data_IF_904146908193
#
_entry.id   IF_904146908193
#
_cell.length_a   1.000
_cell.length_b   1.000
_cell.length_c   1.000
_cell.angle_alpha   90.00
_cell.angle_beta   90.00
_cell.angle_gamma   90.00
#
_symmetry.space_group_name_H-M   'P 1'
#
loop_
_entity.id
_entity.type
_entity.pdbx_description
1 polymer ?
#
# COMPACT_ATOMS: atom_id res chain seq x y z
N UNK A 1 10.90 -9.82 -9.16
CA UNK A 1 10.67 -8.30 -8.02
C UNK A 1 10.38 -7.62 -8.82
N UNK A 2 11.31 -7.08 -10.12
CA UNK A 2 10.93 -5.87 -10.66
C UNK A 2 9.60 -5.84 -11.47
N UNK A 3 8.98 -7.08 -12.28
CA UNK A 3 7.74 -7.15 -12.65
C UNK A 3 6.79 -7.04 -11.63
N UNK A 4 6.62 -7.22 -10.71
CA UNK A 4 5.96 -7.20 -9.31
C UNK A 4 6.30 -5.79 -9.31
N UNK A 5 7.08 -5.00 -8.72
CA UNK A 5 7.19 -3.47 -8.92
C UNK A 5 6.51 -2.39 -9.91
N UNK A 6 6.65 -3.42 -11.32
CA UNK A 6 6.51 -1.95 -12.39
C UNK A 6 4.78 -2.42 -12.65
N UNK A 7 4.00 -3.75 -12.26
CA UNK A 7 3.12 -4.14 -12.03
C UNK A 7 1.94 -3.51 -10.94
N UNK A 8 2.87 -3.16 -9.83
CA UNK A 8 2.25 -2.60 -8.47
C UNK A 8 2.36 -0.99 -8.84
N UNK A 9 3.20 -0.32 -9.45
CA UNK A 9 3.37 0.75 -10.02
C UNK A 9 2.01 1.25 -10.59
N UNK A 10 1.54 0.56 -11.58
CA UNK A 10 0.70 0.40 -13.14
C UNK A 10 -0.45 0.40 -12.56
N UNK A 11 -0.82 -0.43 -11.23
CA UNK A 11 -2.13 -0.61 -10.52
C UNK A 11 -2.28 0.72 -9.40
N UNK A 12 -1.26 1.40 -9.20
CA UNK A 12 -1.41 2.17 -7.95
C UNK A 12 -1.68 3.81 -9.27
N UNK A 13 -0.97 3.92 -10.36
CA UNK A 13 -2.08 4.62 -11.25
C UNK A 13 -2.87 5.07 -11.53
N UNK A 14 -3.17 4.09 -11.95
CA UNK A 14 -4.77 3.51 -12.37
C UNK A 14 -5.90 3.71 -11.62
N UNK A 15 -5.59 3.45 -10.06
CA UNK A 15 -6.53 3.20 -8.71
C UNK A 15 -6.59 5.19 -8.54
N UNK A 16 -5.39 5.44 -8.83
CA UNK A 16 -5.21 7.28 -8.17
C UNK A 16 -6.13 7.96 -9.28
N UNK A 17 -5.74 7.59 -10.66
CA UNK A 17 -6.77 8.22 -11.43
C UNK A 17 -8.18 8.09 -11.28
N UNK A 18 -8.86 6.96 -11.31
CA UNK A 18 -9.99 6.84 -10.87
C UNK A 18 -10.80 7.67 -9.30
N UNK A 19 -9.90 7.70 -8.45
CA UNK A 19 -9.69 8.36 -7.06
C UNK A 19 -9.99 10.06 -7.63
N UNK A 20 -9.17 10.71 -8.48
CA UNK A 20 -9.35 11.81 -8.55
C UNK A 20 -10.35 12.08 -9.50
N UNK A 21 -10.47 11.21 -10.61
CA UNK A 21 -11.96 11.47 -11.41
C UNK A 21 -13.26 11.50 -10.16
N UNK A 22 -13.18 10.47 -9.51
CA UNK A 22 -14.42 11.04 -8.14
C UNK A 22 -14.37 11.48 -7.73
N UNK A 23 -13.46 12.12 -7.36
CA UNK A 23 -13.61 13.55 -6.57
C UNK A 23 -13.33 14.75 -7.19
N UNK A 24 -13.93 14.58 -9.16
CA UNK A 24 -13.65 15.83 -9.28
C UNK A 24 -12.61 16.53 -10.07
N UNK A 25 -11.71 16.10 -9.58
CA UNK A 25 -9.95 16.64 -9.75
C UNK A 25 -9.36 16.44 -10.94
N UNK A 26 -8.47 17.06 -11.63
CA UNK A 26 -7.84 17.16 -12.37
C UNK A 26 -6.90 16.10 -12.26
N UNK A 27 -7.00 15.04 -13.19
CA UNK A 27 -6.22 13.80 -13.48
C UNK A 27 -5.00 13.98 -14.13
N UNK A 28 -4.28 15.00 -14.86
CA UNK A 28 -2.69 15.71 -15.38
C UNK A 28 -1.98 15.81 -14.05
N UNK A 29 -2.42 16.26 -12.33
CA UNK A 29 -1.55 16.67 -11.68
C UNK A 29 -0.96 15.29 -11.23
N UNK A 30 -1.81 13.97 -11.38
CA UNK A 30 -0.87 12.69 -11.34
C UNK A 30 -0.02 12.74 -11.59
N UNK A 31 0.23 13.10 -13.12
CA UNK A 31 1.07 12.28 -14.30
C UNK A 31 2.78 13.18 -13.61
N UNK A 32 2.89 14.35 -13.04
CA UNK A 32 3.51 14.98 -13.26
C UNK A 32 4.22 14.16 -11.43
N UNK A 33 3.75 14.42 -10.38
CA UNK A 33 4.09 14.46 -9.15
C UNK A 33 4.11 13.13 -8.97
N UNK A 34 3.16 11.38 -9.44
CA UNK A 34 3.86 10.36 -9.19
C UNK A 34 4.64 9.99 -10.15
N UNK A 35 5.10 10.22 -11.51
CA UNK A 35 5.76 9.53 -12.06
C UNK A 35 7.29 10.33 -11.82
N UNK A 36 7.49 11.22 -11.06
CA UNK A 36 8.59 11.19 -10.36
C UNK A 36 8.56 10.51 -8.83
N UNK A 37 7.74 10.39 -8.33
CA UNK A 37 7.29 9.77 -7.27
C UNK A 37 8.19 8.81 -6.61
N UNK A 38 8.84 7.94 -5.38
CA UNK A 38 9.41 7.26 -4.80
C UNK A 38 8.11 6.04 -4.73
N UNK A 39 8.59 4.69 -5.31
CA UNK A 39 7.95 3.43 -5.18
C UNK A 39 8.73 2.64 -4.23
N UNK A 40 8.55 2.51 -2.39
CA UNK A 40 9.14 1.32 -1.30
C UNK A 40 8.24 -0.04 -2.01
N UNK A 41 8.68 -0.51 -1.94
CA UNK A 41 8.23 -2.13 -1.73
C UNK A 41 8.55 -2.85 -0.22
N UNK A 42 7.92 -3.24 0.85
CA UNK A 42 8.40 -4.12 2.01
C UNK A 42 7.90 -5.50 1.79
N UNK A 43 8.83 -6.21 2.13
CA UNK A 43 8.79 -7.73 2.26
C UNK A 43 8.73 -8.11 3.97
N UNK A 44 7.85 -8.48 4.43
CA UNK A 44 7.01 -8.89 5.47
C UNK A 44 7.11 -10.38 6.36
N UNK A 45 7.90 -10.86 6.85
CA UNK A 45 7.86 -12.22 7.30
C UNK A 45 7.67 -12.24 8.98
N UNK A 46 6.15 -12.84 8.76
CA UNK A 46 5.80 -13.05 10.60
C UNK A 46 5.76 -14.34 10.78
N UNK A 47 6.78 -14.80 11.55
CA UNK A 47 6.72 -16.30 12.03
C UNK A 47 5.75 -16.86 12.81
N UNK A 48 5.71 -17.70 13.28
CA UNK A 48 4.59 -18.42 13.93
C UNK A 48 4.92 -17.90 15.51
N UNK A 49 3.70 -17.57 16.22
CA UNK A 49 4.30 -16.72 17.78
C UNK A 49 4.23 -17.72 18.67
N UNK A 50 4.31 -17.94 19.85
CA UNK A 50 4.09 -18.99 20.65
C UNK A 50 2.76 -18.34 21.77
N UNK A 51 2.86 -17.32 22.12
CA UNK A 51 1.96 -15.92 22.70
C UNK A 51 1.16 -15.12 22.08
N UNK A 52 0.72 -15.29 20.92
CA UNK A 52 0.03 -14.52 19.93
C UNK A 52 -0.80 -13.47 20.27
N UNK A 53 -1.92 -13.78 21.84
CA UNK A 53 -2.20 -12.75 22.09
C UNK A 53 -1.63 -11.81 22.98
N UNK A 54 -0.53 -11.86 23.18
CA UNK A 54 0.63 -10.64 23.82
C UNK A 54 1.43 -10.14 23.49
N UNK A 55 1.77 -10.26 22.19
CA UNK A 55 2.80 -9.97 20.92
C UNK A 55 2.26 -9.46 19.08
N UNK A 56 2.51 -8.26 18.94
CA UNK A 56 2.07 -7.51 17.83
C UNK A 56 3.73 -7.99 16.67
N UNK A 57 2.82 -8.55 15.58
CA UNK A 57 3.69 -8.45 14.97
C UNK A 57 4.21 -7.18 13.78
N UNK A 58 3.54 -6.29 13.68
CA UNK A 58 3.83 -5.16 13.98
C UNK A 58 3.02 -4.00 14.65
N UNK A 59 3.42 -2.83 15.29
CA UNK A 59 2.73 -1.72 16.07
C UNK A 59 2.01 -1.33 15.00
N UNK A 60 0.52 -0.32 16.29
CA UNK A 60 -0.26 0.06 15.20
C UNK A 60 0.35 0.76 14.75
N UNK A 61 0.25 1.64 13.62
CA UNK A 61 1.16 2.68 12.56
C UNK A 61 -0.06 2.79 11.41
N UNK A 62 0.03 4.01 10.76
CA UNK A 62 -0.20 4.39 9.09
C UNK A 62 1.16 4.56 8.23
N UNK A 63 1.03 4.54 7.10
CA UNK A 63 1.62 4.10 6.39
C UNK A 63 2.14 5.81 6.01
N UNK A 64 3.62 6.10 5.57
CA UNK A 64 3.68 7.29 4.98
C UNK A 64 3.53 7.07 3.69
N UNK A 65 2.62 8.07 2.64
CA UNK A 65 2.53 8.03 1.44
C UNK A 65 1.11 8.51 0.92
N UNK A 66 1.25 7.73 -0.32
CA UNK A 66 -0.74 8.27 -0.93
C UNK A 66 -1.31 7.25 -0.92
N UNK A 67 -0.60 6.07 -1.72
CA UNK A 67 -1.29 4.53 -1.42
C UNK A 67 -0.04 3.33 -0.47
N UNK A 68 -1.14 2.18 -0.18
CA UNK A 68 -0.03 1.12 0.13
C UNK A 68 -1.06 -0.12 -0.90
N UNK A 69 -0.17 -0.77 -1.29
CA UNK A 69 -0.99 -1.88 -2.09
C UNK A 69 -0.25 -2.62 -1.16
N UNK A 70 -1.08 -4.17 -0.89
CA UNK A 70 -0.51 -5.10 -0.10
C UNK A 70 -0.99 -6.40 -0.57
N UNK A 71 -0.22 -7.35 -0.74
CA UNK A 71 -0.62 -8.39 -0.78
C UNK A 71 0.09 -9.10 0.32
N UNK A 72 -1.38 -10.29 0.78
CA UNK A 72 -1.01 -11.08 1.96
C UNK A 72 -1.21 -12.39 1.23
N UNK A 73 -0.36 -12.97 2.16
CA UNK A 73 -0.24 -15.00 1.70
C UNK A 73 -0.85 -15.54 2.91
N UNK A 74 -1.17 -14.90 4.44
CA UNK A 74 -1.97 -15.45 5.40
C UNK A 74 -2.70 -14.41 6.44
N UNK A 75 -3.96 -14.82 6.81
CA UNK A 75 -4.75 -13.73 7.68
C UNK A 75 -3.45 -13.05 8.58
N UNK A 76 -3.92 -11.75 9.09
CA UNK A 76 -3.41 -11.23 10.09
C UNK A 76 -3.15 -9.09 10.25
N UNK A 77 -3.47 -9.36 9.23
CA UNK A 77 -3.85 -7.23 8.91
C UNK A 77 -4.90 -7.31 9.43
N UNK A 78 -5.07 -6.40 10.21
CA UNK A 78 -6.00 -5.85 10.98
C UNK A 78 -6.01 -3.82 10.65
N UNK A 79 -6.98 -3.16 10.46
CA UNK A 79 -7.25 -2.05 10.14
C UNK A 79 -8.10 -1.46 11.27
N UNK A 80 -7.90 -0.46 11.49
CA UNK A 80 -8.70 0.42 12.54
C UNK A 80 -9.62 0.93 12.03
N UNK A 81 -11.08 0.42 12.05
CA UNK A 81 -11.98 1.31 11.44
C UNK A 81 -12.73 2.64 11.91
N UNK A 82 -13.97 3.33 11.65
CA UNK A 82 -14.35 4.71 11.88
C UNK A 82 -15.34 3.88 12.46
#
# INVERSE_FOLDING_TARGET
MVNYTMGAQKLQEELMEVIFESLGLNTNYLHEDIAEGSQVMAVNCYPTCPEPDLTLGLPPHTDYGMMSIILQNHQGLQIMGR
#
